data_IF_677518286432
#
_entry.id   IF_677518286432
#
_cell.length_a   1.000
_cell.length_b   1.000
_cell.length_c   1.000
_cell.angle_alpha   90.00
_cell.angle_beta   90.00
_cell.angle_gamma   90.00
#
_symmetry.space_group_name_H-M   'P 1'
#
loop_
_entity.id
_entity.type
_entity.pdbx_description
1 polymer ?
#
# COMPACT_ATOMS: atom_id res chain seq x y z
N UNK A 1 -33.27 29.83 -15.39
CA UNK A 1 -31.99 31.16 -16.21
C UNK A 1 -31.85 32.10 -14.49
N UNK A 2 -30.95 31.87 -13.75
CA UNK A 2 -29.58 31.83 -14.01
C UNK A 2 -28.88 30.31 -13.37
N UNK A 3 -28.03 29.68 -13.97
CA UNK A 3 -27.22 28.72 -13.39
C UNK A 3 -25.98 29.34 -12.62
N UNK A 4 -25.66 29.45 -11.37
CA UNK A 4 -24.45 29.80 -10.54
C UNK A 4 -24.22 28.42 -10.07
N UNK A 5 -23.55 27.56 -9.96
CA UNK A 5 -22.78 26.63 -9.66
C UNK A 5 -22.01 26.82 -8.24
N UNK A 6 -22.91 26.74 -7.02
CA UNK A 6 -22.02 26.39 -5.76
C UNK A 6 -21.84 24.89 -5.80
N UNK A 7 -21.20 24.40 -6.02
CA UNK A 7 -20.99 23.39 -5.13
C UNK A 7 -19.17 23.25 -4.60
N UNK A 8 -19.47 23.65 -3.56
CA UNK A 8 -18.08 23.77 -2.79
C UNK A 8 -18.56 24.52 -1.41
N UNK A 9 -19.56 24.08 -0.75
CA UNK A 9 -19.97 24.16 0.71
C UNK A 9 -19.73 23.08 1.19
N UNK A 10 -18.04 23.24 1.91
CA UNK A 10 -17.99 22.34 3.28
C UNK A 10 -18.28 20.76 3.76
N UNK A 11 -17.81 20.46 2.61
CA UNK A 11 -17.75 18.76 2.89
C UNK A 11 -16.77 18.40 3.83
N UNK A 12 -17.62 18.45 5.20
CA UNK A 12 -16.73 17.59 6.33
C UNK A 12 -16.52 16.17 5.67
N UNK A 13 -15.33 16.10 5.33
CA UNK A 13 -15.00 14.81 4.50
C UNK A 13 -14.49 14.04 5.67
N UNK A 14 -16.11 13.05 6.19
CA UNK A 14 -15.96 11.88 6.53
C UNK A 14 -15.74 10.84 5.70
N UNK A 15 -14.37 11.09 4.70
CA UNK A 15 -14.54 10.33 3.78
C UNK A 15 -14.66 8.70 3.65
N UNK A 16 -15.67 7.99 3.80
CA UNK A 16 -16.05 6.69 4.34
C UNK A 16 -14.71 6.17 3.59
N UNK A 17 -14.23 5.27 4.67
CA UNK A 17 -12.90 4.42 4.56
C UNK A 17 -12.86 3.71 3.61
N UNK A 18 -13.99 3.49 3.07
CA UNK A 18 -14.86 2.15 1.77
C UNK A 18 -14.57 3.06 0.76
N UNK A 19 -14.86 4.94 0.22
CA UNK A 19 -14.40 4.83 -1.30
C UNK A 19 -13.40 5.28 -1.07
N UNK A 20 -12.13 5.63 0.00
CA UNK A 20 -10.63 5.49 -0.11
C UNK A 20 -10.10 4.24 -0.78
N UNK A 21 -10.30 3.08 0.11
CA UNK A 21 -10.04 1.60 -0.06
C UNK A 21 -10.54 1.08 -1.23
N UNK A 22 -11.72 1.39 -2.21
CA UNK A 22 -12.26 1.65 -3.12
C UNK A 22 -11.48 1.95 -4.35
N UNK A 23 -11.04 3.24 -4.65
CA UNK A 23 -10.21 3.85 -5.30
C UNK A 23 -9.04 3.29 -5.43
N UNK A 24 -8.21 3.54 -4.05
CA UNK A 24 -7.17 2.69 -3.81
C UNK A 24 -6.38 1.27 -5.30
N UNK A 25 -7.80 0.20 -4.92
CA UNK A 25 -8.43 -1.34 -5.30
C UNK A 25 -8.01 -0.86 -6.74
N UNK A 26 -9.35 -0.05 -7.41
CA UNK A 26 -9.10 0.35 -8.45
C UNK A 26 -8.00 0.72 -9.33
N UNK A 27 -7.36 1.76 -8.90
CA UNK A 27 -6.03 2.84 -8.89
C UNK A 27 -4.83 1.54 -9.42
N UNK A 28 -5.01 0.81 -8.76
CA UNK A 28 -4.32 -0.57 -8.29
C UNK A 28 -4.12 -1.90 -9.33
N UNK A 29 -5.33 -1.77 -9.93
CA UNK A 29 -6.00 -2.35 -11.00
C UNK A 29 -5.72 -2.00 -12.55
N UNK A 30 -5.68 -0.93 -12.50
CA UNK A 30 -5.49 -0.06 -13.78
C UNK A 30 -3.56 -0.07 -13.46
N UNK A 31 -2.71 0.48 -12.30
CA UNK A 31 -1.71 0.66 -12.72
C UNK A 31 -0.83 -0.53 -13.39
N UNK A 32 -1.68 -2.56 -12.96
CA UNK A 32 -1.11 -3.61 -12.96
C UNK A 32 -1.50 -3.92 -14.70
N UNK A 33 -2.46 -3.87 -14.66
CA UNK A 33 -2.94 -3.87 -16.06
C UNK A 33 -1.64 -3.23 -16.95
N UNK A 34 -1.80 -1.38 -16.78
CA UNK A 34 -0.81 -0.69 -17.78
C UNK A 34 0.87 -1.49 -17.66
N UNK A 35 1.48 -1.83 -16.38
CA UNK A 35 2.78 -1.58 -16.21
C UNK A 35 2.86 -3.17 -16.71
N UNK A 36 2.05 -4.02 -16.30
CA UNK A 36 2.53 -5.80 -16.60
C UNK A 36 3.15 -5.61 -18.00
N UNK A 37 2.76 -5.79 -18.92
CA UNK A 37 3.47 -5.90 -19.98
C UNK A 37 5.07 -5.27 -19.95
N UNK A 38 5.34 -4.69 -19.30
CA UNK A 38 6.25 -3.89 -19.76
C UNK A 38 7.89 -4.42 -18.69
N UNK A 39 7.09 -4.74 -16.88
CA UNK A 39 7.75 -4.89 -15.93
C UNK A 39 7.58 -5.59 -15.08
N UNK A 40 6.04 -6.30 -15.63
CA UNK A 40 5.68 -7.63 -14.65
C UNK A 40 4.61 -6.75 -13.66
N UNK A 41 4.65 -5.33 -13.66
CA UNK A 41 4.24 -4.63 -12.70
C UNK A 41 4.23 -4.65 -11.12
N UNK A 42 5.15 -4.79 -10.50
CA UNK A 42 5.83 -5.08 -9.41
C UNK A 42 5.19 -4.13 -8.40
N UNK A 43 5.27 -2.77 -8.53
CA UNK A 43 4.81 -1.42 -8.28
C UNK A 43 4.88 -1.44 -6.51
N UNK A 44 6.13 -2.26 -5.78
CA UNK A 44 6.08 -2.71 -4.79
C UNK A 44 6.95 -3.28 -4.41
N UNK A 45 8.35 -3.03 -3.48
CA UNK A 45 9.45 -3.28 -3.18
C UNK A 45 9.20 -5.10 -2.66
N UNK A 46 7.90 -5.44 -1.87
CA UNK A 46 7.68 -6.19 -1.64
C UNK A 46 7.38 -7.54 -2.27
N UNK A 47 6.57 -7.15 -3.23
CA UNK A 47 6.24 -8.31 -4.48
C UNK A 47 7.33 -8.16 -4.83
N UNK A 48 8.45 -7.17 -5.31
CA UNK A 48 9.70 -7.73 -5.96
C UNK A 48 10.21 -8.39 -4.81
N UNK A 49 10.82 -8.41 -3.49
CA UNK A 49 11.38 -9.40 -2.73
C UNK A 49 10.85 -10.66 -2.88
N UNK A 50 9.43 -11.02 -2.99
CA UNK A 50 9.02 -11.92 -3.00
C UNK A 50 9.03 -13.05 -4.35
N UNK A 51 8.85 -12.29 -5.19
CA UNK A 51 9.42 -12.34 -6.42
C UNK A 51 10.91 -13.08 -6.72
N UNK A 52 11.78 -12.26 -6.14
CA UNK A 52 13.20 -12.51 -5.87
C UNK A 52 13.67 -13.83 -5.48
N UNK A 53 12.61 -14.46 -4.26
CA UNK A 53 12.66 -15.00 -3.17
C UNK A 53 12.30 -16.88 -3.92
N UNK A 54 11.41 -16.31 -4.93
CA UNK A 54 11.04 -17.24 -5.99
C UNK A 54 11.15 -17.64 -6.85
N UNK A 55 12.12 -16.96 -6.99
CA UNK A 55 13.45 -16.95 -8.22
C UNK A 55 13.07 -16.53 -9.82
N UNK A 56 11.68 -15.83 -9.82
CA UNK A 56 11.33 -15.00 -10.85
C UNK A 56 11.93 -13.97 -11.20
N UNK A 57 12.99 -13.16 -10.47
CA UNK A 57 13.85 -12.40 -10.58
C UNK A 57 14.90 -12.17 -10.02
N UNK A 58 16.16 -12.29 -10.72
CA UNK A 58 17.39 -12.09 -9.99
C UNK A 58 17.39 -10.49 -9.25
N UNK A 59 18.77 -10.97 -7.59
CA UNK A 59 18.63 -10.11 -6.51
C UNK A 59 19.61 -8.52 -7.13
N UNK A 60 20.07 -8.18 -8.45
CA UNK A 60 20.40 -7.16 -9.04
C UNK A 60 19.32 -6.69 -9.59
N UNK A 61 18.39 -7.24 -10.64
CA UNK A 61 16.78 -6.54 -11.12
C UNK A 61 16.21 -6.05 -9.95
N UNK A 62 15.73 -6.74 -8.56
CA UNK A 62 15.58 -6.59 -7.94
C UNK A 62 15.93 -4.90 -7.01
N UNK A 63 16.71 -5.16 -6.86
CA UNK A 63 17.35 -3.67 -6.41
C UNK A 63 17.29 -2.80 -7.28
N UNK A 64 17.33 -2.51 -8.54
CA UNK A 64 16.58 -1.87 -9.72
C UNK A 64 15.30 -1.39 -9.58
N UNK A 65 14.56 -2.25 -9.20
CA UNK A 65 12.68 -2.50 -9.12
C UNK A 65 12.99 -1.68 -8.06
N UNK A 66 13.35 -1.87 -6.80
CA UNK A 66 12.97 -1.03 -5.71
C UNK A 66 13.32 0.64 -5.79
N UNK A 67 14.72 0.57 -6.20
CA UNK A 67 15.08 1.93 -6.43
C UNK A 67 13.85 2.88 -7.21
N UNK A 68 13.67 2.11 -8.44
CA UNK A 68 12.85 2.24 -9.31
C UNK A 68 11.53 3.19 -9.04
N UNK A 69 10.88 2.37 -8.20
CA UNK A 69 9.97 2.37 -7.32
C UNK A 69 9.93 3.33 -6.42
N UNK A 70 10.83 3.26 -5.22
CA UNK A 70 11.01 4.76 -4.33
C UNK A 70 11.07 5.78 -4.94
N UNK A 71 11.61 5.99 -6.45
CA UNK A 71 11.89 7.02 -6.99
C UNK A 71 10.63 7.69 -7.50
N UNK A 72 9.88 6.62 -8.29
CA UNK A 72 8.39 6.94 -8.73
C UNK A 72 7.16 7.14 -7.61
N UNK A 73 7.69 7.00 -6.29
CA UNK A 73 6.74 7.27 -5.25
C UNK A 73 7.37 8.61 -4.57
N UNK A 74 8.53 9.10 -4.78
CA UNK A 74 9.01 10.22 -4.27
C UNK A 74 8.46 11.47 -5.30
N UNK A 75 8.62 11.13 -6.61
CA UNK A 75 8.21 11.73 -8.00
C UNK A 75 6.54 12.19 -7.65
N UNK A 76 5.65 11.23 -7.68
CA UNK A 76 4.51 10.82 -7.32
C UNK A 76 3.67 11.98 -5.96
N UNK A 77 4.82 11.85 -5.18
CA UNK A 77 4.43 13.22 -3.90
C UNK A 77 4.93 14.31 -4.23
N UNK A 78 5.78 14.19 -5.14
CA UNK A 78 6.11 16.18 -5.81
C UNK A 78 4.89 16.30 -6.28
N UNK A 79 4.66 15.54 -6.95
CA UNK A 79 3.25 16.08 -8.50
C UNK A 79 2.08 16.54 -7.36
N UNK A 80 1.66 15.28 -6.07
CA UNK A 80 0.81 16.00 -5.60
C UNK A 80 0.86 17.00 -4.63
N UNK A 81 2.15 17.33 -4.45
CA UNK A 81 2.07 18.80 -3.20
C UNK A 81 2.53 19.70 -4.43
N UNK A 82 2.19 19.88 -5.33
CA UNK A 82 2.82 20.76 -6.41
C UNK A 82 1.21 20.64 -7.13
N UNK A 83 0.14 20.46 -6.47
CA UNK A 83 -0.92 20.58 -7.12
C UNK A 83 -1.92 21.27 -5.63
N UNK A 84 -1.90 20.17 -4.73
CA UNK A 84 -2.50 20.47 -3.60
C UNK A 84 -2.31 22.00 -2.51
N UNK A 85 -2.97 22.33 -1.64
CA UNK A 85 -2.85 23.18 -1.28
C UNK A 85 -2.70 22.67 0.23
N UNK A 86 -1.73 23.83 0.93
CA UNK A 86 -1.05 23.74 2.24
C UNK A 86 -2.04 22.63 2.97
N UNK A 87 -3.52 23.40 2.79
CA UNK A 87 -4.56 22.26 4.14
C UNK A 87 -4.68 21.01 3.94
N UNK A 88 -4.74 20.75 2.14
CA UNK A 88 -4.70 19.31 1.68
C UNK A 88 -3.48 18.68 1.94
N UNK A 89 -2.07 19.08 2.12
CA UNK A 89 -1.12 18.78 2.28
C UNK A 89 -1.29 18.16 3.67
N UNK A 90 -1.22 19.10 4.79
CA UNK A 90 -1.74 19.10 6.47
C UNK A 90 -2.66 17.86 6.76
N UNK A 91 -3.71 17.71 6.10
CA UNK A 91 -4.97 16.86 6.50
C UNK A 91 -4.71 15.24 5.97
N UNK A 92 -4.03 15.60 4.78
CA UNK A 92 -3.96 13.75 4.25
C UNK A 92 -2.18 13.51 4.15
N UNK A 93 -1.44 14.17 4.60
CA UNK A 93 -0.10 14.24 4.51
C UNK A 93 0.26 13.50 3.75
N UNK A 94 -0.24 13.79 2.19
CA UNK A 94 0.38 13.75 0.60
C UNK A 94 -0.14 11.91 0.82
N UNK A 95 -1.18 11.78 1.13
CA UNK A 95 -1.54 10.40 1.50
C UNK A 95 -0.23 9.29 1.88
N UNK A 96 0.64 9.75 2.51
CA UNK A 96 1.68 8.92 3.39
C UNK A 96 1.25 8.28 4.43
N UNK A 97 1.91 7.39 4.84
CA UNK A 97 1.59 6.08 5.83
C UNK A 97 2.17 6.53 7.42
N UNK A 98 0.96 7.11 8.13
CA UNK A 98 0.90 7.60 9.47
C UNK A 98 0.57 6.47 10.60
N UNK A 99 1.36 6.14 11.41
CA UNK A 99 1.51 5.11 12.61
C UNK A 99 0.24 6.42 13.69
N UNK A 100 1.06 7.40 14.37
CA UNK A 100 0.22 8.18 14.89
C UNK A 100 0.62 9.63 14.93
N UNK A 101 -0.06 10.19 15.46
CA UNK A 101 0.04 12.04 15.22
C UNK A 101 0.00 12.59 16.87
N UNK A 102 0.88 13.40 16.82
CA UNK A 102 0.56 14.60 18.12
C UNK A 102 -0.58 16.06 18.02
N UNK A 103 -1.82 15.57 18.61
CA UNK A 103 -2.52 16.27 18.79
C UNK A 103 -2.39 17.41 20.06
N UNK A 104 -3.01 18.69 19.91
CA UNK A 104 -3.32 19.42 21.36
C UNK A 104 -4.21 18.83 21.90
N UNK A 105 -3.81 18.54 23.71
CA UNK A 105 -4.94 18.12 24.90
C UNK A 105 -5.09 19.33 25.57
N UNK A 106 -5.91 18.96 26.72
CA UNK A 106 -6.18 19.26 28.16
C UNK A 106 -5.03 19.60 28.53
N UNK A 107 -4.17 19.11 28.96
CA UNK A 107 -3.08 18.72 29.72
C UNK A 107 -1.70 19.25 28.67
N UNK A 108 -1.97 19.51 27.72
CA UNK A 108 -0.76 19.60 26.61
C UNK A 108 -0.55 18.41 25.45
N UNK A 109 0.06 18.15 24.47
CA UNK A 109 0.39 17.31 23.69
C UNK A 109 -0.43 15.72 23.92
N UNK A 110 -1.30 15.03 23.00
CA UNK A 110 -0.98 13.84 23.28
C UNK A 110 -0.98 13.16 22.09
N UNK A 111 -0.48 11.86 22.10
CA UNK A 111 0.00 11.12 20.76
C UNK A 111 -1.44 10.31 20.54
N UNK A 112 -2.10 10.52 19.52
CA UNK A 112 -3.21 9.79 19.09
C UNK A 112 -2.76 8.49 17.98
N UNK A 113 -2.86 7.36 17.82
CA UNK A 113 -2.91 6.75 16.92
C UNK A 113 -2.93 4.98 17.47
N UNK A 114 -2.00 4.09 16.05
CA UNK A 114 -1.63 2.97 16.90
C UNK A 114 -0.24 2.70 17.87
N UNK A 115 -0.06 1.89 18.72
CA UNK A 115 1.60 1.72 19.46
C UNK A 115 1.87 0.67 18.42
N UNK A 116 3.66 1.07 18.61
CA UNK A 116 4.51 0.61 17.44
C UNK A 116 4.00 -0.88 17.08
N UNK A 117 4.07 -1.48 18.44
CA UNK A 117 3.75 -3.03 18.11
C UNK A 117 2.64 -3.59 17.29
N UNK A 118 1.39 -2.50 17.73
CA UNK A 118 0.16 -3.18 16.94
C UNK A 118 0.16 -2.60 15.55
N UNK A 119 0.79 -2.00 15.25
CA UNK A 119 1.16 -0.75 13.86
C UNK A 119 2.05 -2.32 13.21
N UNK A 120 3.37 -3.02 13.90
CA UNK A 120 3.64 -3.97 13.43
C UNK A 120 3.37 -5.16 12.69
N UNK A 121 2.36 -5.51 13.89
CA UNK A 121 1.96 -6.92 13.43
C UNK A 121 0.76 -6.36 12.60
N UNK A 122 -0.19 -5.81 12.31
CA UNK A 122 -0.76 -5.11 11.22
C UNK A 122 -0.44 -5.06 9.75
N UNK A 123 1.16 -4.63 10.02
CA UNK A 123 1.91 -4.58 8.65
C UNK A 123 1.75 -5.82 8.46
N UNK A 124 2.81 -6.79 9.27
CA UNK A 124 3.19 -8.41 8.77
C UNK A 124 1.88 -9.06 8.50
N UNK A 125 0.46 -9.03 9.28
CA UNK A 125 -0.64 -9.81 8.85
C UNK A 125 -1.10 -9.44 7.47
N UNK A 126 -1.24 -8.19 7.15
CA UNK A 126 -2.05 -7.30 6.01
C UNK A 126 -1.16 -7.76 4.86
N UNK A 127 0.21 -7.65 4.78
CA UNK A 127 1.21 -7.86 4.31
C UNK A 127 1.35 -9.31 3.59
N UNK A 128 1.18 -10.09 4.66
CA UNK A 128 1.63 -11.62 4.47
C UNK A 128 -0.23 -12.21 3.39
N UNK A 129 -1.29 -12.01 4.20
CA UNK A 129 -2.51 -12.14 3.36
C UNK A 129 -2.30 -11.43 1.71
N UNK A 130 -1.98 -10.70 1.88
CA UNK A 130 -1.93 -9.43 0.56
C UNK A 130 -0.49 -10.40 -0.64
N UNK A 131 0.02 -10.69 -0.17
CA UNK A 131 1.43 -11.99 -0.97
C UNK A 131 0.97 -13.01 -0.90
N UNK A 132 -0.21 -13.56 -0.09
CA UNK A 132 -0.56 -15.15 -0.42
C UNK A 132 -1.63 -15.04 -1.44
N UNK A 133 -2.55 -13.61 -1.30
CA UNK A 133 -3.96 -14.15 -2.70
C UNK A 133 -3.10 -13.71 -3.66
N UNK A 134 -1.88 -12.44 -3.56
CA UNK A 134 -1.61 -12.00 -5.23
C UNK A 134 -0.78 -12.60 -5.49
N UNK A 135 0.16 -13.79 -5.19
CA UNK A 135 1.07 -14.86 -5.97
C UNK A 135 0.65 -16.29 -5.99
N UNK A 136 -0.61 -16.27 -5.07
CA UNK A 136 -1.75 -17.99 -5.60
C UNK A 136 -2.36 -17.32 -7.25
N UNK A 137 -2.82 -16.37 -7.40
CA UNK A 137 -3.42 -15.74 -8.48
C UNK A 137 -2.91 -15.38 -9.56
N UNK A 138 -1.90 -14.10 -9.02
CA UNK A 138 -0.46 -14.21 -10.41
C UNK A 138 0.70 -14.68 -10.78
N UNK A 139 0.88 -15.58 -9.68
CA UNK A 139 1.86 -16.73 -10.12
C UNK A 139 1.51 -17.92 -10.60
N UNK A 140 0.15 -18.68 -10.56
CA UNK A 140 -0.38 -19.47 -10.52
C UNK A 140 -0.80 -19.30 -12.38
N UNK A 141 0.34 -19.86 -13.11
CA UNK A 141 0.60 -19.64 -14.79
C UNK A 141 -1.20 -20.33 -15.32
N UNK A 142 -1.50 -21.41 -14.42
CA UNK A 142 -2.85 -22.18 -14.98
C UNK A 142 -4.51 -21.12 -14.78
N UNK A 143 -4.41 -20.89 -13.44
CA UNK A 143 -5.04 -19.87 -13.25
C UNK A 143 -5.45 -18.76 -13.77
N UNK A 144 -3.95 -17.70 -14.38
CA UNK A 144 -3.91 -16.70 -14.69
C UNK A 144 -4.38 -16.71 -16.01
N UNK A 145 -3.86 -17.94 -16.82
CA UNK A 145 -4.34 -18.47 -17.95
C UNK A 145 -5.72 -18.57 -18.24
N UNK A 146 -6.33 -18.53 -17.10
CA UNK A 146 -7.76 -19.68 -17.65
C UNK A 146 -8.79 -18.12 -17.16
N UNK A 147 -8.67 -17.76 -16.07
CA UNK A 147 -9.07 -16.32 -15.63
C UNK A 147 -8.95 -15.01 -16.73
N UNK A 148 -7.56 -15.04 -17.49
CA UNK A 148 -7.19 -13.82 -17.68
C UNK A 148 -6.79 -12.51 -16.80
N UNK A 149 -5.98 -11.88 -17.87
CA UNK A 149 -5.32 -10.68 -16.91
C UNK A 149 -6.03 -10.17 -16.10
N UNK A 150 -6.94 -9.29 -16.99
CA UNK A 150 -8.04 -8.69 -16.38
C UNK A 150 -8.58 -9.34 -15.15
N UNK A 151 -9.07 -10.08 -15.08
CA UNK A 151 -9.68 -10.89 -13.62
C UNK A 151 -8.47 -10.99 -12.51
N UNK A 152 -7.87 -11.35 -13.13
CA UNK A 152 -6.61 -11.29 -11.55
C UNK A 152 -6.05 -10.04 -11.18
N UNK A 153 -6.03 -9.00 -11.83
CA UNK A 153 -5.04 -8.16 -11.39
C UNK A 153 -6.84 -7.65 -10.57
N UNK A 154 -7.75 -7.02 -11.43
CA UNK A 154 -9.24 -7.19 -10.43
C UNK A 154 -9.30 -7.55 -9.29
N UNK A 155 -8.82 -8.48 -9.06
CA UNK A 155 -9.24 -9.60 -7.98
C UNK A 155 -7.94 -8.99 -6.77
N UNK A 156 -6.57 -9.09 -7.60
CA UNK A 156 -5.18 -8.52 -6.83
C UNK A 156 -5.77 -6.79 -6.17
N UNK A 157 -6.39 -5.42 -7.25
CA UNK A 157 -7.14 -4.68 -6.62
C UNK A 157 -7.93 -4.51 -5.55
N UNK A 158 -8.87 -5.65 -5.54
CA UNK A 158 -9.83 -5.94 -5.17
C UNK A 158 -9.50 -5.80 -3.54
N UNK A 159 -8.47 -7.14 -3.40
CA UNK A 159 -7.66 -8.01 -2.49
C UNK A 159 -7.17 -6.20 -1.24
N UNK A 160 -6.31 -5.75 -2.37
CA UNK A 160 -5.64 -4.54 -1.77
C UNK A 160 -6.56 -3.43 -1.25
N UNK A 161 -7.94 -3.19 -1.54
CA UNK A 161 -8.94 -2.69 -1.68
C UNK A 161 -9.66 -2.84 0.05
N UNK A 162 -9.82 -3.74 -0.17
CA UNK A 162 -10.07 -4.76 0.81
C UNK A 162 -9.52 -4.55 2.25
N UNK A 163 -8.18 -4.84 2.30
CA UNK A 163 -7.22 -4.90 3.03
C UNK A 163 -7.16 -3.45 4.13
N UNK A 164 -6.87 -2.60 3.03
CA UNK A 164 -6.87 -1.41 3.63
C UNK A 164 -8.03 -0.82 4.20
N UNK A 165 -9.40 -1.14 3.57
CA UNK A 165 -10.92 -0.95 4.37
C UNK A 165 -10.83 -0.99 5.77
N UNK A 166 -10.48 -2.63 5.84
CA UNK A 166 -10.26 -3.63 7.02
C UNK A 166 -9.46 -2.97 8.16
N UNK A 167 -8.14 -2.64 7.69
CA UNK A 167 -7.23 -1.98 8.87
C UNK A 167 -7.79 -0.77 8.95
N UNK A 168 -8.60 0.37 7.80
CA UNK A 168 -8.63 1.65 8.17
C UNK A 168 -9.97 1.12 9.24
N UNK A 169 -11.19 1.00 8.77
CA UNK A 169 -12.57 0.49 9.69
C UNK A 169 -12.43 -0.53 10.47
N UNK A 170 -11.84 -1.35 10.88
CA UNK A 170 -11.06 -2.40 12.26
C UNK A 170 -10.87 -1.65 13.40
N UNK A 171 -9.41 -1.02 12.54
CA UNK A 171 -8.62 -0.56 13.98
C UNK A 171 -9.44 0.97 14.40
N UNK A 172 -10.26 1.82 13.79
CA UNK A 172 -10.87 2.56 13.91
C UNK A 172 -9.82 4.05 14.57
N UNK A 173 -9.07 3.86 14.37
CA UNK A 173 -8.27 4.14 15.60
C UNK A 173 -7.89 6.19 15.04
N UNK A 174 -8.03 7.02 15.47
CA UNK A 174 -8.02 8.54 15.06
C UNK A 174 -6.12 8.68 14.84
N UNK A 175 -5.55 8.98 14.07
CA UNK A 175 -4.19 9.74 13.60
C UNK A 175 -3.38 8.30 12.95
N UNK A 176 -4.16 7.14 13.01
CA UNK A 176 -3.67 6.17 11.83
C UNK A 176 -4.32 5.95 10.66
N UNK A 177 -3.58 5.86 9.72
CA UNK A 177 -3.62 6.13 7.67
C UNK A 177 -4.02 4.97 7.06
N UNK A 178 -4.39 3.64 8.30
CA UNK A 178 -4.38 2.67 7.52
C UNK A 178 -2.75 1.60 7.12
N UNK A 179 -2.95 0.12 6.84
CA UNK A 179 -2.07 -0.69 6.76
C UNK A 179 -1.18 0.17 4.93
N UNK A 180 0.08 0.62 5.37
CA UNK A 180 0.92 0.48 4.03
C UNK A 180 0.96 -0.57 2.76
N UNK A 181 1.69 -1.92 3.64
CA UNK A 181 2.17 -3.14 2.68
C UNK A 181 2.92 -2.57 1.24
N UNK A 182 3.39 -1.34 1.18
CA UNK A 182 4.01 -1.08 0.71
C UNK A 182 5.25 -0.39 0.51
N UNK A 183 6.87 -0.63 0.80
CA UNK A 183 7.54 0.54 1.41
C UNK A 183 7.72 1.77 0.58
N UNK A 184 7.88 1.50 -0.69
CA UNK A 184 7.88 2.65 -1.62
C UNK A 184 7.02 3.66 -1.16
N UNK A 185 5.54 3.38 -1.37
CA UNK A 185 4.21 4.49 -1.16
C UNK A 185 4.41 4.98 0.20
N UNK A 186 4.76 4.28 1.21
CA UNK A 186 5.48 5.00 2.52
C UNK A 186 6.41 6.13 2.34
N UNK A 187 7.31 5.55 1.56
CA UNK A 187 8.81 5.87 1.64
C UNK A 187 8.46 7.52 0.59
N UNK A 188 8.46 7.27 -0.15
CA UNK A 188 7.72 8.53 -1.02
C UNK A 188 7.24 9.98 -0.66
N UNK A 189 6.13 9.81 0.45
CA UNK A 189 5.74 11.23 1.03
C UNK A 189 6.40 11.14 2.35
N UNK A 190 7.28 10.36 2.86
CA UNK A 190 7.87 10.80 3.96
C UNK A 190 9.20 11.65 3.54
N UNK A 191 9.50 11.13 2.55
CA UNK A 191 10.97 12.07 1.84
C UNK A 191 10.59 13.39 1.55
N UNK A 192 9.38 13.53 1.33
CA UNK A 192 8.64 14.37 0.19
C UNK A 192 8.21 15.68 1.45
N UNK A 193 6.95 15.24 2.39
CA UNK A 193 6.90 15.86 3.53
C UNK A 193 7.49 16.15 4.63
N UNK A 194 8.18 14.47 5.05
CA UNK A 194 8.78 14.88 6.08
C UNK A 194 7.66 14.43 7.11
N UNK A 195 8.40 15.15 8.85
CA UNK A 195 7.19 15.41 9.38
C UNK A 195 7.08 13.82 10.40
N UNK A 196 5.75 13.95 11.06
CA UNK A 196 4.98 12.63 11.73
C UNK A 196 5.48 11.68 10.63
N UNK A 197 5.40 11.53 9.52
CA UNK A 197 5.75 10.21 8.60
C UNK A 197 6.84 9.58 8.37
N UNK A 198 8.01 10.04 9.26
CA UNK A 198 8.94 9.28 10.01
C UNK A 198 8.85 8.53 11.34
N UNK A 199 8.42 8.83 12.41
CA UNK A 199 7.78 8.49 13.46
C UNK A 199 7.11 7.14 13.23
N UNK A 200 8.40 5.72 13.74
CA UNK A 200 8.17 4.26 13.29
C UNK A 200 8.47 4.34 11.99
N UNK A 201 8.49 5.06 10.75
CA UNK A 201 8.06 4.24 9.48
C UNK A 201 9.18 3.29 9.01
N UNK A 202 10.42 2.93 9.99
CA UNK A 202 11.07 1.73 9.91
C UNK A 202 10.11 0.29 9.67
N UNK A 203 8.60 0.33 10.46
CA UNK A 203 7.75 -0.36 10.27
C UNK A 203 7.23 -0.86 8.97
N UNK A 204 7.01 0.10 7.92
CA UNK A 204 6.80 -0.12 6.51
C UNK A 204 7.69 -0.82 6.07
N UNK A 205 8.65 -1.29 6.46
CA UNK A 205 9.86 -1.86 5.88
C UNK A 205 9.90 -2.70 6.49
N UNK A 206 10.07 -3.04 7.89
CA UNK A 206 10.49 -3.77 8.69
C UNK A 206 9.17 -5.28 8.79
N UNK A 207 7.63 -4.67 8.71
CA UNK A 207 6.06 -5.50 8.84
C UNK A 207 6.33 -6.47 7.79
N UNK A 208 6.11 -5.57 6.61
CA UNK A 208 6.11 -6.14 5.24
C UNK A 208 7.36 -7.19 4.87
N UNK A 209 8.60 -6.85 5.32
CA UNK A 209 9.66 -7.75 5.40
C UNK A 209 9.74 -8.80 5.84
N UNK A 210 9.35 -8.98 6.82
CA UNK A 210 9.08 -10.69 8.04
C UNK A 210 7.82 -10.98 7.32
N UNK A 211 7.03 -10.65 6.55
CA UNK A 211 6.25 -11.34 5.59
C UNK A 211 6.59 -11.78 4.74
N UNK A 212 7.42 -11.31 3.81
CA UNK A 212 7.88 -11.57 2.70
C UNK A 212 8.75 -13.03 3.33
N UNK A 213 9.85 -13.07 4.11
CA UNK A 213 10.14 -14.34 5.27
C UNK A 213 9.64 -15.52 5.49
N UNK A 214 8.14 -14.78 6.20
CA UNK A 214 7.57 -15.93 6.63
C UNK A 214 6.77 -16.50 4.99
N UNK A 215 6.31 -15.35 4.61
CA UNK A 215 5.64 -16.37 3.11
C UNK A 215 6.75 -16.93 2.25
N UNK A 216 8.10 -16.96 2.31
CA UNK A 216 8.75 -17.78 1.44
C UNK A 216 9.15 -18.89 2.49
N UNK A 217 9.05 -19.19 3.28
CA UNK A 217 9.20 -20.35 4.01
C UNK A 217 7.96 -21.18 3.90
N UNK A 218 6.24 -20.24 3.92
CA UNK A 218 5.53 -20.61 3.55
C UNK A 218 5.32 -21.70 2.21
N UNK A 219 5.52 -21.32 1.04
CA UNK A 219 5.71 -21.51 -0.50
C UNK A 219 6.56 -22.74 -0.39
N UNK A 220 7.84 -22.54 0.55
CA UNK A 220 8.77 -23.57 0.54
C UNK A 220 8.04 -25.26 0.74
N UNK A 221 7.31 -25.01 2.11
CA UNK A 221 6.69 -26.38 2.80
C UNK A 221 5.25 -27.02 1.34
N UNK A 222 5.17 -26.18 0.46
CA UNK A 222 3.97 -26.63 -0.38
C UNK A 222 4.40 -27.72 -1.43
N UNK A 223 4.34 -28.69 -1.71
CA UNK A 223 4.63 -29.55 -2.77
C UNK A 223 4.58 -29.22 -4.14
N UNK A 224 5.99 -29.29 -4.57
CA UNK A 224 6.27 -28.11 -6.24
C UNK A 224 4.98 -28.98 -7.63
N UNK A 225 4.67 -29.84 -7.22
CA UNK A 225 3.95 -30.42 -8.42
C UNK A 225 2.27 -29.96 -8.08
N UNK A 226 1.60 -29.31 -6.96
CA UNK A 226 0.63 -28.23 -7.48
C UNK A 226 1.11 -27.11 -7.83
N UNK A 227 2.12 -26.49 -8.15
CA UNK A 227 2.34 -24.98 -7.86
C UNK A 227 2.67 -24.99 -9.88
N UNK A 228 3.59 -25.85 -10.82
CA UNK A 228 3.70 -26.10 -12.10
C UNK A 228 3.20 -27.14 -12.78
N UNK A 229 2.30 -28.06 -12.08
CA UNK A 229 1.87 -28.57 -13.29
C UNK A 229 0.48 -28.62 -14.09
#
# INVERSE_FOLDING_TARGET
MDTIVISSYHTKTETPNLVMSVVIGVTVTILLLATFPISGGHLNPVITVAAMFTGLVSVSRSAIYIAAQCAGAMLGALALKAVVGRTIEDTFSLGGCTLNVVVPGPNGPVVVGLETAQALWLEVICTFIFLYASIWMAFDGRQARALGRVVVFSIIGLVVGLIVFISTAVTATKGYAGVGMNPARCLGPAVVRGGHLWEGHWIFWAGPGIACLAFSIYTRIIPKENLYG
#
